data_IF_701414973222
#
_entry.id   IF_701414973222
#
_cell.length_a   1.000
_cell.length_b   1.000
_cell.length_c   1.000
_cell.angle_alpha   90.00
_cell.angle_beta   90.00
_cell.angle_gamma   90.00
#
_symmetry.space_group_name_H-M   'P 1'
#
loop_
_entity.id
_entity.type
_entity.pdbx_description
1 polymer ?
#
# COMPACT_ATOMS: atom_id res chain seq x y z
N UNK A 1 -15.53 -43.36 -76.88
CA UNK A 1 -15.97 -42.01 -76.59
C UNK A 1 -15.49 -42.05 -74.59
N UNK A 2 -14.40 -41.10 -74.69
CA UNK A 2 -14.62 -40.61 -73.24
C UNK A 2 -13.27 -41.21 -72.49
N UNK A 3 -12.91 -40.87 -71.55
CA UNK A 3 -11.85 -39.09 -71.46
C UNK A 3 -10.84 -39.47 -70.32
N UNK A 4 -10.16 -38.55 -70.40
CA UNK A 4 -8.81 -38.41 -69.82
C UNK A 4 -9.10 -37.38 -68.62
N UNK A 5 -8.67 -38.24 -67.56
CA UNK A 5 -7.53 -37.29 -66.61
C UNK A 5 -6.30 -37.56 -65.99
N UNK A 6 -5.13 -37.21 -66.26
CA UNK A 6 -4.09 -37.59 -65.65
C UNK A 6 -3.64 -36.24 -64.88
N UNK A 7 -2.95 -36.77 -64.12
CA UNK A 7 -3.12 -35.77 -62.66
C UNK A 7 -1.34 -34.72 -63.31
N UNK A 8 -1.67 -33.53 -63.10
CA UNK A 8 -0.86 -32.22 -63.04
C UNK A 8 -1.01 -30.97 -62.37
N UNK A 9 -0.91 -30.35 -61.42
CA UNK A 9 -1.02 -29.62 -60.21
C UNK A 9 0.10 -28.40 -61.08
N UNK A 10 -0.28 -27.49 -60.91
CA UNK A 10 0.67 -26.24 -61.86
C UNK A 10 1.36 -25.29 -60.56
N UNK A 11 2.66 -25.86 -60.29
CA UNK A 11 3.67 -24.93 -59.33
C UNK A 11 3.40 -23.74 -59.60
N UNK A 12 2.69 -22.69 -58.96
CA UNK A 12 2.51 -21.08 -59.06
C UNK A 12 3.74 -21.14 -58.38
N UNK A 13 4.99 -20.09 -58.73
CA UNK A 13 6.01 -19.22 -58.69
C UNK A 13 5.02 -17.88 -58.11
N UNK A 14 5.36 -17.53 -57.05
CA UNK A 14 5.08 -16.76 -56.27
C UNK A 14 6.50 -15.95 -56.44
N UNK A 15 6.72 -14.75 -56.52
CA UNK A 15 7.82 -13.98 -56.01
C UNK A 15 7.62 -13.20 -54.77
N UNK A 16 8.83 -13.56 -54.31
CA UNK A 16 8.67 -12.85 -52.44
C UNK A 16 9.20 -11.61 -52.92
N UNK A 17 8.81 -10.23 -51.43
CA UNK A 17 8.79 -8.87 -51.96
C UNK A 17 9.65 -8.75 -50.83
N UNK A 18 11.28 -8.39 -51.50
CA UNK A 18 12.52 -7.75 -51.23
C UNK A 18 12.15 -7.11 -49.55
N UNK A 19 11.95 -7.11 -48.66
CA UNK A 19 12.03 -6.09 -47.66
C UNK A 19 13.14 -5.49 -47.52
N UNK A 20 13.86 -4.39 -47.93
CA UNK A 20 15.08 -3.68 -48.40
C UNK A 20 14.86 -2.61 -46.68
N UNK A 21 15.16 -3.15 -45.23
CA UNK A 21 15.52 -2.01 -43.98
C UNK A 21 16.45 -1.19 -44.23
N UNK A 22 15.94 -0.04 -44.14
CA UNK A 22 16.76 1.29 -44.55
C UNK A 22 17.19 1.57 -42.90
N UNK A 23 18.17 1.25 -42.15
CA UNK A 23 18.49 1.60 -40.85
C UNK A 23 18.73 3.46 -40.83
N UNK A 24 18.02 3.95 -40.23
CA UNK A 24 18.11 5.50 -40.07
C UNK A 24 18.37 5.45 -38.76
N UNK A 25 19.89 6.06 -39.10
CA UNK A 25 21.30 6.82 -37.74
C UNK A 25 20.66 7.86 -36.99
N UNK A 26 20.40 7.31 -36.48
CA UNK A 26 20.10 8.83 -35.22
C UNK A 26 21.04 9.32 -34.91
N UNK A 27 21.40 10.56 -34.20
CA UNK A 27 22.78 11.21 -34.15
C UNK A 27 22.87 11.21 -32.59
N UNK A 28 23.70 10.36 -31.61
CA UNK A 28 24.11 9.92 -30.56
C UNK A 28 24.22 11.68 -29.86
N UNK A 29 23.31 11.76 -28.84
CA UNK A 29 23.32 12.97 -28.02
C UNK A 29 24.59 13.11 -26.74
N UNK A 30 24.86 14.44 -27.03
CA UNK A 30 26.53 14.77 -25.90
C UNK A 30 26.01 14.53 -24.70
N UNK A 31 27.09 13.81 -23.95
CA UNK A 31 27.18 13.67 -22.53
C UNK A 31 26.84 14.72 -21.81
N UNK A 32 26.52 15.29 -20.71
CA UNK A 32 26.53 16.22 -19.53
C UNK A 32 28.50 16.07 -18.73
N UNK A 33 29.15 17.28 -19.17
CA UNK A 33 30.49 16.96 -18.60
C UNK A 33 30.39 18.13 -17.21
N UNK A 34 30.19 16.96 -16.03
CA UNK A 34 30.12 17.59 -14.89
C UNK A 34 31.57 18.22 -14.21
N UNK A 35 31.33 19.51 -13.91
CA UNK A 35 32.23 20.97 -13.62
C UNK A 35 32.43 20.31 -12.07
N UNK A 36 33.86 19.83 -12.11
CA UNK A 36 34.14 18.85 -10.34
C UNK A 36 34.63 20.41 -9.47
N UNK A 37 35.02 21.78 -10.51
CA UNK A 37 35.57 22.38 -9.03
C UNK A 37 34.27 23.26 -8.33
N UNK A 38 33.06 22.87 -8.98
CA UNK A 38 31.81 23.95 -7.98
C UNK A 38 30.96 22.84 -6.37
N UNK A 39 31.68 21.30 -6.75
CA UNK A 39 31.34 20.39 -5.20
C UNK A 39 31.98 20.69 -4.16
N UNK A 40 33.35 21.11 -4.68
CA UNK A 40 34.18 21.78 -3.60
C UNK A 40 33.85 22.70 -2.58
N UNK A 41 33.54 23.97 -3.47
CA UNK A 41 32.92 25.11 -2.61
C UNK A 41 31.61 25.03 -1.74
N UNK A 42 31.13 24.01 -2.10
CA UNK A 42 29.67 23.60 -1.30
C UNK A 42 29.96 23.22 -0.29
N UNK A 43 31.17 22.15 -0.44
CA UNK A 43 31.59 21.30 0.44
C UNK A 43 32.06 22.18 2.46
N UNK A 44 32.98 22.73 1.67
CA UNK A 44 33.61 23.91 2.07
C UNK A 44 33.20 24.62 3.05
N UNK A 45 32.27 24.86 2.31
CA UNK A 45 30.94 26.41 3.06
C UNK A 45 29.95 25.58 3.90
N UNK A 46 29.81 23.92 4.01
CA UNK A 46 29.17 23.08 4.62
C UNK A 46 29.82 23.26 6.37
N UNK A 47 31.16 22.77 6.13
CA UNK A 47 32.14 22.57 7.20
C UNK A 47 32.28 23.58 8.03
N UNK A 48 32.12 24.77 7.29
CA UNK A 48 32.53 26.10 7.72
C UNK A 48 30.74 26.62 8.64
N UNK A 49 29.95 25.90 8.61
CA UNK A 49 28.35 26.28 8.99
C UNK A 49 28.61 24.98 10.25
N UNK A 50 28.84 24.21 10.08
CA UNK A 50 29.00 22.99 11.05
C UNK A 50 30.00 23.21 11.95
N UNK A 51 30.57 23.71 11.60
CA UNK A 51 32.27 24.11 12.96
C UNK A 51 31.56 25.24 14.12
N UNK A 52 30.76 25.70 13.11
CA UNK A 52 30.41 26.65 14.88
C UNK A 52 29.21 26.75 15.25
N UNK A 53 28.45 25.71 15.21
CA UNK A 53 27.09 25.23 15.85
C UNK A 53 27.76 24.26 17.13
N UNK A 54 29.26 23.42 17.21
CA UNK A 54 29.36 22.65 18.33
C UNK A 54 30.06 23.98 19.59
N UNK A 55 30.53 25.08 19.16
CA UNK A 55 31.06 25.38 20.05
C UNK A 55 29.81 26.44 20.71
N UNK A 56 28.93 26.72 20.37
CA UNK A 56 28.02 27.11 21.26
C UNK A 56 27.20 26.63 22.08
N UNK A 57 27.13 24.89 22.18
CA UNK A 57 26.25 24.12 22.53
C UNK A 57 26.52 23.34 23.66
N UNK A 58 28.38 23.79 24.21
CA UNK A 58 28.70 23.84 25.80
C UNK A 58 28.76 24.66 26.94
N UNK A 59 27.75 25.94 26.30
CA UNK A 59 28.19 27.10 27.48
C UNK A 59 26.56 27.11 28.85
N UNK A 60 25.51 25.53 28.30
CA UNK A 60 24.22 25.75 29.41
C UNK A 60 24.19 25.06 30.66
N UNK A 61 25.75 24.01 30.87
CA UNK A 61 26.14 23.52 32.20
C UNK A 61 26.16 24.53 33.50
N UNK A 62 25.06 25.38 34.01
CA UNK A 62 25.16 26.04 34.82
C UNK A 62 24.75 25.31 36.23
N UNK A 63 25.53 24.53 37.07
CA UNK A 63 25.24 23.94 37.97
C UNK A 63 24.18 24.52 39.15
N UNK A 64 23.60 24.34 39.91
CA UNK A 64 22.56 25.39 40.75
C UNK A 64 22.56 24.26 41.98
N UNK A 65 22.42 24.66 43.06
CA UNK A 65 22.50 23.84 44.66
C UNK A 65 21.38 23.38 44.85
N UNK A 66 21.99 21.66 45.70
CA UNK A 66 20.67 20.93 46.00
C UNK A 66 20.07 21.71 47.08
N UNK A 67 19.01 21.28 47.52
CA UNK A 67 18.12 21.43 48.62
C UNK A 67 17.20 20.13 48.83
N UNK A 68 17.30 19.81 50.13
CA UNK A 68 16.68 18.46 50.45
C UNK A 68 15.36 18.36 50.55
N UNK A 69 14.69 17.63 50.32
CA UNK A 69 13.70 16.98 50.03
C UNK A 69 12.72 17.31 51.10
N UNK A 70 11.07 17.72 50.56
CA UNK A 70 10.20 17.86 51.05
C UNK A 70 9.00 16.95 50.65
N UNK A 71 8.86 16.15 51.10
CA UNK A 71 7.89 15.46 50.57
C UNK A 71 6.17 15.88 50.24
N UNK A 72 6.04 16.53 49.13
CA UNK A 72 5.12 16.98 48.65
C UNK A 72 4.36 15.40 47.82
N UNK A 73 3.63 14.80 48.52
CA UNK A 73 2.29 13.63 47.84
C UNK A 73 2.10 14.29 46.77
N UNK A 74 2.60 13.61 45.62
CA UNK A 74 2.32 13.57 44.23
C UNK A 74 1.26 13.41 43.87
N UNK A 75 0.33 14.42 43.05
CA UNK A 75 -1.22 13.64 42.83
C UNK A 75 -0.65 12.56 41.95
N UNK A 76 -1.40 11.18 42.45
CA UNK A 76 -1.37 10.55 41.57
C UNK A 76 -1.68 10.40 40.69
N UNK A 77 -0.72 10.26 39.52
CA UNK A 77 -1.34 10.30 37.98
C UNK A 77 -2.51 9.48 37.82
N UNK A 78 -4.24 9.47 37.66
CA UNK A 78 -4.73 8.66 37.42
C UNK A 78 -4.37 8.53 36.10
N UNK A 79 -4.42 7.43 35.88
CA UNK A 79 -3.80 6.85 34.30
C UNK A 79 -5.17 7.94 33.05
N UNK A 80 -4.60 9.05 32.48
CA UNK A 80 -5.94 9.56 31.58
C UNK A 80 -5.95 7.82 30.63
N UNK A 81 -7.21 7.63 30.91
CA UNK A 81 -8.05 6.65 30.20
C UNK A 81 -7.57 7.07 28.71
N UNK A 82 -6.69 6.37 28.11
CA UNK A 82 -6.41 6.32 26.61
C UNK A 82 -8.23 6.07 26.17
N UNK A 83 -8.80 6.75 26.00
CA UNK A 83 -10.19 6.48 25.18
C UNK A 83 -9.73 5.55 24.22
N UNK A 84 -10.21 4.29 24.45
CA UNK A 84 -9.92 3.67 23.35
C UNK A 84 -11.20 3.69 22.47
N UNK A 85 -10.35 4.00 21.23
CA UNK A 85 -10.95 4.87 20.12
C UNK A 85 -12.10 3.42 19.49
N UNK A 86 -11.95 2.70 19.75
CA UNK A 86 -12.78 1.30 19.59
C UNK A 86 -13.37 0.68 20.36
N UNK A 87 -13.80 1.39 20.99
CA UNK A 87 -14.33 1.14 22.52
C UNK A 87 -16.17 0.63 21.67
N UNK A 88 -16.44 1.69 20.92
CA UNK A 88 -18.11 1.29 20.66
C UNK A 88 -18.00 0.24 19.35
N UNK A 89 -16.60 -0.02 18.80
CA UNK A 89 -16.64 -0.94 17.58
C UNK A 89 -17.45 -2.52 17.79
N UNK A 90 -18.00 -3.03 16.94
CA UNK A 90 -18.66 -4.07 16.87
C UNK A 90 -17.63 -5.12 16.52
N UNK A 91 -17.75 -6.23 17.23
CA UNK A 91 -16.74 -7.40 16.93
C UNK A 91 -17.08 -8.43 15.45
N UNK A 92 -16.36 -8.78 14.34
CA UNK A 92 -16.69 -9.33 13.12
C UNK A 92 -15.27 -10.53 13.73
N UNK A 93 -16.03 -12.29 13.48
CA UNK A 93 -15.07 -13.21 13.56
C UNK A 93 -15.42 -13.94 11.93
N UNK A 94 -14.52 -14.15 11.52
CA UNK A 94 -15.00 -15.64 10.49
C UNK A 94 -13.97 -16.56 10.46
N UNK A 95 -14.41 -17.48 11.39
CA UNK A 95 -13.93 -19.56 11.57
C UNK A 95 -13.33 -19.64 10.58
N UNK A 96 -14.08 -19.71 9.65
CA UNK A 96 -13.39 -19.94 7.82
C UNK A 96 -12.73 -19.36 7.66
N UNK A 97 -12.35 -18.16 7.65
CA UNK A 97 -10.84 -17.89 6.87
C UNK A 97 -10.03 -17.00 8.12
N UNK A 98 -10.34 -18.18 9.39
CA UNK A 98 -9.25 -17.81 10.72
C UNK A 98 -9.02 -16.94 11.10
N UNK A 99 -9.94 -15.56 11.27
CA UNK A 99 -9.69 -14.17 12.08
C UNK A 99 -10.85 -13.41 12.38
N UNK A 100 -10.65 -12.82 13.29
CA UNK A 100 -11.31 -11.87 13.67
C UNK A 100 -10.41 -10.42 14.02
N UNK A 101 -12.14 -9.01 14.35
CA UNK A 101 -11.48 -7.90 14.27
C UNK A 101 -13.12 -6.87 14.89
N UNK A 102 -12.31 -5.85 15.55
CA UNK A 102 -13.23 -5.11 15.89
C UNK A 102 -13.31 -4.01 14.04
N UNK A 103 -14.57 -3.56 14.19
CA UNK A 103 -15.10 -2.72 13.42
C UNK A 103 -15.77 -1.24 13.63
N UNK A 104 -16.02 -0.07 13.20
CA UNK A 104 -16.98 0.73 13.52
C UNK A 104 -18.09 0.27 13.23
N UNK A 105 -19.40 0.54 13.82
CA UNK A 105 -20.88 0.60 14.09
C UNK A 105 -21.55 0.70 12.16
N UNK A 106 -20.96 1.92 11.99
CA UNK A 106 -21.20 2.21 10.50
C UNK A 106 -20.51 1.67 9.32
N UNK A 107 -20.21 0.82 9.53
CA UNK A 107 -19.51 0.09 8.55
C UNK A 107 -20.67 -1.40 8.54
N UNK A 108 -21.21 -2.20 7.51
CA UNK A 108 -21.78 -3.60 7.52
C UNK A 108 -20.68 -4.31 6.90
N UNK A 109 -20.47 -6.03 7.51
CA UNK A 109 -19.69 -6.65 6.88
C UNK A 109 -20.30 -7.59 5.77
N UNK A 110 -19.89 -8.00 4.47
CA UNK A 110 -20.33 -8.63 3.89
C UNK A 110 -19.55 -10.13 3.35
N UNK A 111 -19.91 -10.86 3.20
CA UNK A 111 -19.26 -12.38 3.09
C UNK A 111 -19.51 -13.18 2.26
N UNK A 112 -18.83 -13.77 1.31
CA UNK A 112 -19.03 -14.95 0.51
C UNK A 112 -17.77 -15.37 0.10
N UNK A 113 -18.15 -16.81 0.15
CA UNK A 113 -16.82 -17.59 0.13
C UNK A 113 -15.43 -17.87 0.48
N UNK A 114 -14.61 -16.99 -0.45
CA UNK A 114 -13.20 -16.68 -0.25
C UNK A 114 -13.41 -15.02 0.39
N UNK A 115 -14.01 -14.42 0.59
CA UNK A 115 -13.80 -13.02 0.48
C UNK A 115 -14.70 -12.32 1.83
N UNK A 116 -14.51 -11.40 3.00
CA UNK A 116 -14.94 -10.18 3.78
C UNK A 116 -15.03 -8.82 2.83
N UNK A 117 -15.70 -8.00 2.93
CA UNK A 117 -15.66 -7.01 2.52
C UNK A 117 -16.47 -5.87 3.15
N UNK A 118 -16.14 -4.92 3.94
CA UNK A 118 -16.74 -3.98 4.37
C UNK A 118 -16.51 -2.79 3.82
N UNK A 119 -18.56 -2.00 4.17
CA UNK A 119 -19.25 -1.46 3.25
C UNK A 119 -19.74 -0.08 4.09
N UNK A 120 -19.80 0.86 3.70
CA UNK A 120 -20.36 2.00 4.56
C UNK A 120 -21.89 1.88 4.63
N UNK A 121 -22.33 1.66 5.90
CA UNK A 121 -24.25 1.76 6.21
C UNK A 121 -24.65 2.98 5.77
N UNK A 122 -24.16 2.91 4.72
CA UNK A 122 -25.15 4.84 4.47
C UNK A 122 -26.10 4.69 3.81
N UNK A 123 -27.22 5.66 3.85
CA UNK A 123 -28.77 6.04 3.69
C UNK A 123 -29.38 5.79 2.27
N UNK A 124 -28.13 5.74 1.58
CA UNK A 124 -28.82 5.26 0.15
C UNK A 124 -28.67 4.20 -0.53
N UNK A 125 -28.18 2.87 0.89
CA UNK A 125 -28.84 1.41 0.61
C UNK A 125 -30.87 0.83 0.42
N UNK A 126 -30.77 1.38 -0.76
CA UNK A 126 -32.57 0.42 -0.67
C UNK A 126 -32.51 -0.84 -0.15
N UNK A 127 -33.15 -0.57 0.87
CA UNK A 127 -33.22 -2.19 2.02
C UNK A 127 -33.83 -3.01 1.37
N UNK A 128 -34.52 -2.64 0.38
CA UNK A 128 -35.01 -4.01 -0.55
C UNK A 128 -33.64 -4.61 -1.46
N UNK A 129 -32.81 -3.72 -1.10
CA UNK A 129 -31.52 -4.31 -2.38
C UNK A 129 -30.51 -5.28 -1.56
N UNK A 130 -30.23 -6.40 -1.95
CA UNK A 130 -28.78 -6.78 -1.10
C UNK A 130 -27.28 -6.07 -1.36
N UNK A 131 -27.09 -5.57 -0.58
CA UNK A 131 -26.27 -4.06 -0.13
C UNK A 131 -24.94 -5.33 -0.47
N UNK A 132 -24.24 -6.59 -0.38
CA UNK A 132 -23.18 -7.81 -0.49
C UNK A 132 -23.15 -7.54 -1.83
N UNK A 133 -24.44 -7.84 -3.08
CA UNK A 133 -24.09 -7.43 -4.47
C UNK A 133 -24.15 -6.47 -4.91
N UNK A 134 -24.67 -5.50 -4.32
CA UNK A 134 -24.28 -3.83 -4.52
C UNK A 134 -22.91 -4.00 -4.53
N UNK A 135 -22.67 -4.33 -3.14
CA UNK A 135 -20.87 -3.68 -3.05
C UNK A 135 -19.57 -4.81 -3.81
N UNK A 136 -20.28 -6.17 -4.46
CA UNK A 136 -19.68 -6.85 -5.75
C UNK A 136 -19.13 -5.78 -6.56
N UNK A 137 -20.03 -5.35 -7.07
CA UNK A 137 -20.44 -4.18 -8.33
C UNK A 137 -19.83 -2.78 -8.18
N UNK A 138 -19.84 -2.27 -7.01
CA UNK A 138 -19.23 -0.51 -6.63
C UNK A 138 -18.13 -0.65 -5.71
N UNK A 139 -17.49 -2.03 -5.57
CA UNK A 139 -16.02 -2.05 -4.80
C UNK A 139 -16.24 -1.76 -3.06
N UNK A 140 -15.68 -2.53 -2.58
CA UNK A 140 -15.27 -2.54 -0.92
C UNK A 140 -14.83 -1.13 -0.11
N UNK A 141 -15.03 -0.91 0.46
CA UNK A 141 -14.26 -0.16 1.51
C UNK A 141 -13.38 -0.25 1.68
N UNK A 142 -13.02 -1.49 2.30
CA UNK A 142 -12.17 -2.59 3.01
C UNK A 142 -12.33 -3.56 2.36
N UNK A 143 -11.54 -4.50 1.74
CA UNK A 143 -11.69 -5.59 1.42
C UNK A 143 -10.77 -6.90 1.57
N UNK A 144 -11.04 -7.87 2.32
CA UNK A 144 -10.41 -9.09 2.94
C UNK A 144 -10.46 -10.44 1.88
N UNK A 145 -9.06 -10.68 0.86
CA UNK A 145 -9.50 -11.68 0.12
C UNK A 145 -8.34 -12.72 0.48
N UNK A 146 -9.37 -14.19 0.73
CA UNK A 146 -7.90 -15.14 1.05
C UNK A 146 -7.54 -16.05 -0.71
N UNK A 147 -6.75 -15.86 -0.81
CA UNK A 147 -6.04 -16.56 -2.75
C UNK A 147 -4.89 -17.45 -2.19
N UNK A 148 -4.79 -18.28 -3.17
CA UNK A 148 -4.00 -19.64 -3.04
C UNK A 148 -2.29 -18.80 -3.47
N UNK A 149 -2.97 -17.67 -4.02
CA UNK A 149 -1.51 -17.62 -4.44
C UNK A 149 -1.30 -15.37 -4.27
N UNK A 150 -0.48 -14.85 -4.31
CA UNK A 150 -0.26 -13.56 -3.79
C UNK A 150 -0.02 -12.99 -5.33
N UNK A 151 -0.75 -13.15 -6.73
CA UNK A 151 -0.09 -12.70 -7.50
C UNK A 151 -1.00 -10.97 -7.39
N UNK A 152 -1.87 -11.00 -7.08
CA UNK A 152 -2.60 -9.79 -6.95
C UNK A 152 -1.64 -8.87 -6.01
N UNK A 153 -0.77 -8.97 -5.21
CA UNK A 153 -0.06 -8.35 -4.54
C UNK A 153 1.02 -8.19 -5.06
N UNK A 154 1.68 -9.12 -5.79
CA UNK A 154 3.00 -8.82 -6.99
C UNK A 154 2.84 -8.22 -8.08
N UNK A 155 1.70 -8.08 -8.40
CA UNK A 155 1.11 -7.42 -10.13
C UNK A 155 1.01 -5.57 -9.24
N UNK A 156 0.24 -5.40 -8.20
CA UNK A 156 0.59 -3.86 -7.53
C UNK A 156 2.12 -3.74 -7.44
N UNK A 157 3.10 -4.45 -6.79
CA UNK A 157 4.05 -4.06 -6.63
C UNK A 157 4.84 -3.66 -7.83
N UNK A 158 4.73 -4.67 -8.78
CA UNK A 158 5.62 -4.94 -10.05
C UNK A 158 5.32 -3.85 -11.24
N UNK A 159 3.96 -3.43 -11.63
CA UNK A 159 3.14 -2.73 -12.32
C UNK A 159 3.18 -1.32 -12.27
N UNK A 160 4.27 -0.96 -12.76
CA UNK A 160 4.53 0.75 -12.77
C UNK A 160 3.66 1.62 -11.85
N UNK A 161 3.42 1.29 -10.62
CA UNK A 161 3.10 2.07 -9.51
C UNK A 161 3.69 2.53 -8.33
N UNK A 162 4.45 2.42 -8.78
CA UNK A 162 6.01 3.72 -8.06
C UNK A 162 5.53 4.82 -8.23
N UNK A 163 5.00 4.73 -9.96
CA UNK A 163 5.30 5.99 -10.58
C UNK A 163 4.07 6.74 -10.87
N UNK A 164 2.96 6.00 -10.47
CA UNK A 164 1.26 6.08 -9.98
C UNK A 164 0.87 7.08 -8.98
N UNK A 165 2.26 6.55 -7.99
CA UNK A 165 1.73 7.50 -6.59
C UNK A 165 2.89 8.45 -5.73
N UNK A 166 2.15 9.51 -5.21
CA UNK A 166 3.00 10.53 -4.99
C UNK A 166 3.80 10.41 -3.36
N UNK A 167 3.73 9.10 -2.93
CA UNK A 167 4.30 9.02 -1.67
C UNK A 167 4.22 7.17 -1.56
N UNK A 168 4.56 6.79 -2.48
CA UNK A 168 4.62 4.96 -2.29
C UNK A 168 5.27 4.83 -1.29
N UNK A 169 5.17 3.66 -0.41
CA UNK A 169 5.75 2.96 0.64
C UNK A 169 5.30 1.21 0.55
N UNK A 170 6.62 0.79 0.89
CA UNK A 170 6.41 -0.45 0.85
C UNK A 170 7.49 -1.29 2.06
N UNK A 171 6.65 -2.01 2.85
CA UNK A 171 6.97 -1.90 4.12
C UNK A 171 6.60 -3.46 4.58
N UNK A 172 7.13 -4.04 5.85
CA UNK A 172 7.09 -5.02 6.33
C UNK A 172 6.55 -4.67 8.08
N UNK A 173 5.58 -5.01 8.44
CA UNK A 173 4.81 -4.97 9.69
C UNK A 173 4.45 -5.94 10.31
N UNK A 174 3.33 -6.06 11.38
CA UNK A 174 3.33 -7.38 12.28
C UNK A 174 1.49 -6.79 12.35
N UNK A 175 0.68 -7.67 12.26
CA UNK A 175 -0.48 -7.95 12.57
C UNK A 175 -0.72 -9.12 13.17
N UNK A 176 -1.18 -8.73 14.82
CA UNK A 176 -0.90 -9.73 15.63
C UNK A 176 0.20 -10.34 16.24
N UNK A 177 0.15 -11.70 15.41
CA UNK A 177 1.37 -12.55 15.67
C UNK A 177 1.99 -13.09 14.30
N UNK A 178 1.12 -12.31 13.29
CA UNK A 178 2.02 -12.12 11.80
C UNK A 178 2.73 -11.63 10.92
N UNK A 179 3.80 -12.08 10.35
CA UNK A 179 4.51 -10.66 9.26
C UNK A 179 3.45 -10.60 8.25
N UNK A 180 3.57 -9.10 7.81
CA UNK A 180 2.58 -8.56 6.74
C UNK A 180 3.46 -7.58 5.95
N UNK A 181 3.35 -7.88 4.77
CA UNK A 181 3.65 -6.82 3.65
C UNK A 181 3.23 -6.09 3.57
N UNK A 182 3.31 -4.55 3.47
CA UNK A 182 2.19 -3.64 3.14
C UNK A 182 2.81 -2.38 2.08
N UNK A 183 1.83 -2.09 1.04
CA UNK A 183 1.91 -0.87 -0.07
C UNK A 183 0.69 -0.27 0.19
N UNK A 184 1.09 1.09 0.51
CA UNK A 184 0.55 2.16 0.69
C UNK A 184 0.52 3.63 -0.55
N UNK A 185 0.23 3.94 -0.33
CA UNK A 185 0.61 5.65 -0.97
C UNK A 185 -0.74 6.43 -1.20
N UNK A 186 -0.80 7.54 -2.56
CA UNK A 186 -2.06 8.42 -2.79
C UNK A 186 -1.33 8.52 -4.29
N UNK A 187 -2.78 8.43 -5.14
CA UNK A 187 -2.34 8.39 -6.49
C UNK A 187 -2.15 9.92 -7.14
N UNK A 188 -1.47 9.82 -8.01
CA UNK A 188 -0.92 11.58 -8.52
C UNK A 188 -1.84 12.22 -9.01
N UNK A 189 -2.96 11.38 -9.99
CA UNK A 189 -4.21 11.84 -10.29
C UNK A 189 -5.29 12.08 -10.00
N UNK A 190 -5.55 11.45 -8.77
CA UNK A 190 -6.44 11.45 -8.46
C UNK A 190 -5.99 11.67 -6.47
N UNK A 191 -6.82 11.87 -5.60
CA UNK A 191 -6.66 12.20 -4.36
C UNK A 191 -6.65 11.19 -3.49
N UNK A 192 -6.99 9.66 -4.17
CA UNK A 192 -7.19 8.90 -3.57
C UNK A 192 -6.51 7.95 -3.01
N UNK A 193 -5.77 7.33 -1.46
CA UNK A 193 -5.06 6.80 -0.96
C UNK A 193 -5.47 5.14 -0.98
N UNK A 194 -4.47 4.29 -0.92
CA UNK A 194 -4.42 3.09 -0.74
C UNK A 194 -3.87 2.51 0.17
N UNK A 195 -3.92 1.30 0.44
CA UNK A 195 -3.45 0.62 1.31
C UNK A 195 -3.62 -0.77 1.09
N UNK A 196 -2.23 -1.93 0.26
CA UNK A 196 -2.74 -2.99 0.02
C UNK A 196 -1.79 -3.97 1.28
N UNK A 197 -2.24 -5.18 2.05
CA UNK A 197 -1.05 -5.73 2.49
C UNK A 197 -1.41 -7.37 2.31
N UNK A 198 -0.67 -8.03 2.52
CA UNK A 198 -0.37 -9.71 2.19
C UNK A 198 0.02 -10.12 3.36
N UNK A 199 -0.47 -10.99 3.81
CA UNK A 199 -0.23 -12.37 5.09
C UNK A 199 -0.25 -13.64 4.70
N UNK A 200 0.66 -14.23 5.30
CA UNK A 200 0.58 -16.00 5.17
C UNK A 200 0.14 -16.49 5.64
N UNK A 201 -1.18 -17.42 5.15
CA UNK A 201 -1.90 -18.14 5.89
C UNK A 201 -1.88 -19.50 5.51
N UNK A 202 -0.97 -20.10 5.75
CA UNK A 202 -0.64 -21.71 5.87
C UNK A 202 -0.03 -21.90 3.71
N UNK A 203 -0.92 -22.45 3.12
CA UNK A 203 -0.71 -22.48 1.74
C UNK A 203 -1.44 -21.44 1.56
N UNK A 204 -2.04 -20.75 1.25
CA UNK A 204 -2.57 -19.38 1.01
C UNK A 204 -2.17 -17.95 1.91
N UNK A 205 -2.69 -16.94 1.17
CA UNK A 205 -2.03 -15.24 1.42
C UNK A 205 -3.44 -14.71 1.61
N UNK A 206 -3.39 -14.29 2.58
CA UNK A 206 -4.94 -12.94 3.44
C UNK A 206 -3.96 -11.63 2.03
N UNK A 207 -5.13 -11.22 1.37
CA UNK A 207 -4.66 -9.87 0.65
C UNK A 207 -5.92 -8.89 1.23
N UNK A 208 -5.52 -7.80 2.16
CA UNK A 208 -6.37 -6.61 2.77
C UNK A 208 -6.22 -5.66 1.77
N UNK A 209 -6.98 -5.04 1.33
CA UNK A 209 -7.07 -3.75 0.58
C UNK A 209 -7.92 -2.95 1.30
N UNK A 210 -7.49 -1.81 1.04
CA UNK A 210 -8.44 -0.43 1.31
C UNK A 210 -8.33 0.58 0.25
N UNK A 211 -9.01 1.42 -0.58
CA UNK A 211 -9.06 2.71 -0.96
C UNK A 211 -10.21 3.43 -0.76
N UNK A 212 -9.51 4.66 -0.83
CA UNK A 212 -10.43 6.05 -0.98
C UNK A 212 -9.77 7.07 -0.17
N UNK A 213 -10.65 7.84 0.68
CA UNK A 213 -10.27 8.86 1.22
C UNK A 213 -8.69 8.82 2.45
N UNK A 214 -8.40 9.13 2.45
CA UNK A 214 -7.30 9.04 4.19
C UNK A 214 -7.81 8.29 5.42
N UNK A 215 -9.00 9.09 5.84
CA UNK A 215 -9.60 9.01 6.68
C UNK A 215 -10.10 7.17 6.07
N UNK A 216 -10.39 6.61 5.47
CA UNK A 216 -10.97 5.47 5.15
C UNK A 216 -9.22 4.34 5.58
N UNK A 217 -8.11 4.72 5.20
CA UNK A 217 -7.05 4.09 5.20
C UNK A 217 -6.74 3.70 7.12
N UNK A 218 -7.03 5.03 7.79
CA UNK A 218 -6.88 5.23 8.83
C UNK A 218 -7.76 4.08 9.57
N UNK A 219 -8.70 4.44 9.40
CA UNK A 219 -9.76 3.05 9.57
C UNK A 219 -9.45 1.47 9.29
N UNK A 220 -8.66 1.28 8.21
CA UNK A 220 -8.07 0.16 7.92
C UNK A 220 -6.84 0.24 9.13
N UNK A 221 -6.32 0.80 9.84
CA UNK A 221 -5.19 0.37 10.11
C UNK A 221 -5.50 0.67 12.25
N UNK A 222 -6.80 1.08 12.30
CA UNK A 222 -7.32 1.15 13.72
C UNK A 222 -7.79 -0.24 13.81
N UNK A 223 -8.63 -1.10 12.07
CA UNK A 223 -9.18 -2.63 12.58
C UNK A 223 -7.91 -3.50 12.54
N UNK A 224 -6.66 -2.65 11.84
CA UNK A 224 -5.50 -3.95 11.90
C UNK A 224 -4.89 -4.35 13.26
N UNK A 225 -5.16 -3.07 14.36
CA UNK A 225 -4.66 -2.79 15.34
C UNK A 225 -5.34 -3.81 15.99
N UNK A 226 -6.72 -3.97 16.33
CA UNK A 226 -7.72 -4.80 16.74
C UNK A 226 -7.69 -6.50 16.22
N UNK A 227 -6.74 -6.52 14.69
CA UNK A 227 -7.06 -7.78 14.38
C UNK A 227 -6.53 -9.08 15.10
N UNK A 228 -7.22 -10.44 15.08
CA UNK A 228 -6.60 -11.71 15.87
C UNK A 228 -6.61 -12.78 14.27
N UNK A 229 -5.70 -13.49 14.81
CA UNK A 229 -6.07 -14.60 13.99
C UNK A 229 -6.17 -15.62 14.71
N UNK A 230 -7.25 -16.33 14.54
CA UNK A 230 -8.09 -17.49 15.45
C UNK A 230 -7.58 -19.10 14.80
#
# INVERSE_FOLDING_TARGET
>A
MKEENKNMDPKINQPEPNLSETISTQPIPPSPKFKLPLVLEMIFLLVVVGGCGILLGKSLNTSQPSAQPTVATLPTQIPTAISDETANWKVYKNTRLGFGFKYPGSLMPCEDGNFTGLISSGPYANPDENQCEVAKNRGYLILFLLNKDDKEFQNFRQENYLNSFSNYKDTEMKIDNKNAEAISGIEKETPLSFKILKIRMGDSFLIIKATGEEQHIAILDQILSTFKFL
#
